data_IF_873901106097
#
_entry.id   IF_873901106097
#
_cell.length_a   1.000
_cell.length_b   1.000
_cell.length_c   1.000
_cell.angle_alpha   90.00
_cell.angle_beta   90.00
_cell.angle_gamma   90.00
#
_symmetry.space_group_name_H-M   'P 1'
#
loop_
_entity.id
_entity.type
_entity.pdbx_description
1 polymer ?
#
# COMPACT_ATOMS: atom_id res chain seq x y z
N UNK A 1 -1.57 14.91 21.46
CA UNK A 1 -0.81 15.15 20.39
C UNK A 1 -0.86 13.68 19.37
N UNK A 2 -2.02 13.70 18.98
CA UNK A 2 -2.31 12.79 17.92
C UNK A 2 -3.43 13.59 17.38
N UNK A 3 -4.24 14.44 17.76
CA UNK A 3 -5.16 15.06 17.06
C UNK A 3 -4.56 16.18 15.78
N UNK A 4 -3.74 16.28 16.07
CA UNK A 4 -2.65 17.70 15.55
C UNK A 4 -2.92 17.30 14.35
N UNK A 5 -3.04 17.87 12.96
CA UNK A 5 -2.84 17.62 11.39
C UNK A 5 -1.58 17.33 11.44
N UNK A 6 -0.98 16.21 10.53
CA UNK A 6 0.12 16.32 9.70
C UNK A 6 0.77 17.33 9.13
N UNK A 7 1.79 17.84 9.85
CA UNK A 7 2.63 19.02 9.25
C UNK A 7 3.10 19.19 8.10
N UNK A 8 3.46 20.11 7.54
CA UNK A 8 3.76 20.46 6.00
C UNK A 8 4.95 19.73 5.63
N UNK A 9 5.81 20.09 6.52
CA UNK A 9 7.11 19.20 6.36
C UNK A 9 7.02 17.65 6.21
N UNK A 10 6.12 16.66 7.03
CA UNK A 10 5.82 15.65 7.23
C UNK A 10 5.00 15.57 5.22
N UNK A 11 4.38 16.56 4.88
CA UNK A 11 3.38 16.02 3.68
C UNK A 11 4.26 16.32 2.75
N UNK A 12 4.90 17.16 2.19
CA UNK A 12 6.19 17.52 1.56
C UNK A 12 7.01 16.53 1.11
N UNK A 13 7.79 15.97 2.33
CA UNK A 13 8.85 14.81 2.35
C UNK A 13 8.10 13.33 1.43
N UNK A 14 7.19 13.01 2.85
CA UNK A 14 6.35 11.67 2.37
C UNK A 14 5.36 11.06 1.16
N UNK A 15 4.53 12.64 0.58
CA UNK A 15 3.19 12.70 0.03
C UNK A 15 3.74 12.35 -1.54
N UNK A 16 5.20 12.52 -2.16
CA UNK A 16 5.60 12.91 -3.15
C UNK A 16 5.66 11.17 -3.75
N UNK A 17 6.23 10.40 -2.42
CA UNK A 17 6.37 9.11 -2.85
C UNK A 17 5.33 8.19 -2.55
N UNK A 18 4.80 8.42 -1.67
CA UNK A 18 3.71 6.89 -1.22
C UNK A 18 2.70 7.14 -2.59
N UNK A 19 2.24 8.32 -2.89
CA UNK A 19 1.40 8.89 -3.95
C UNK A 19 2.29 8.33 -5.51
N UNK A 20 3.22 8.10 -5.82
CA UNK A 20 3.93 7.52 -7.07
C UNK A 20 3.52 5.90 -6.77
N UNK A 21 2.89 5.49 -7.86
CA UNK A 21 3.03 3.77 -7.83
C UNK A 21 4.28 3.29 -8.31
N UNK A 22 4.95 3.85 -9.29
CA UNK A 22 6.12 3.34 -9.28
C UNK A 22 7.17 3.10 -7.88
N UNK A 23 7.35 3.95 -6.98
CA UNK A 23 7.57 3.93 -5.78
C UNK A 23 7.17 2.73 -4.79
N UNK A 24 5.41 2.72 -4.84
CA UNK A 24 5.16 2.15 -4.34
C UNK A 24 5.82 0.43 -5.01
N UNK A 25 5.60 -0.03 -6.12
CA UNK A 25 5.95 -1.17 -6.64
C UNK A 25 7.37 -1.46 -6.11
N UNK A 26 8.09 -0.45 -6.51
CA UNK A 26 9.98 -0.75 -5.96
C UNK A 26 10.06 -1.30 -4.56
N UNK A 27 9.08 -0.61 -4.13
CA UNK A 27 9.39 -1.01 -2.62
C UNK A 27 8.45 -2.62 -1.98
N UNK A 28 7.88 -2.84 -2.87
CA UNK A 28 7.48 -4.11 -2.82
C UNK A 28 8.33 -5.37 -3.35
N UNK A 29 8.93 -4.75 -4.50
CA UNK A 29 9.97 -5.65 -4.71
C UNK A 29 10.87 -5.83 -4.18
N UNK A 30 11.62 -4.53 -3.48
CA UNK A 30 12.72 -4.81 -2.68
C UNK A 30 12.36 -5.68 -1.34
N UNK A 31 11.07 -5.52 -0.78
CA UNK A 31 10.43 -6.59 0.35
C UNK A 31 10.73 -8.13 -0.30
N UNK A 32 10.07 -7.95 -1.12
CA UNK A 32 9.98 -9.37 -1.79
C UNK A 32 11.46 -10.55 -1.37
N UNK A 33 12.22 -9.51 -2.44
CA UNK A 33 13.70 -9.69 -2.31
C UNK A 33 14.35 -10.04 -1.21
N UNK A 34 13.98 -9.32 -0.35
CA UNK A 34 14.35 -9.69 1.58
C UNK A 34 13.69 -10.88 2.02
N UNK A 35 12.39 -11.03 1.68
CA UNK A 35 12.25 -11.98 2.55
C UNK A 35 11.68 -13.29 1.21
N UNK A 36 12.14 -13.22 1.02
CA UNK A 36 12.29 -14.22 0.01
C UNK A 36 13.15 -15.33 0.35
N UNK A 37 14.12 -14.86 1.39
CA UNK A 37 16.02 -15.62 1.66
C UNK A 37 15.48 -16.06 2.45
N UNK A 38 13.92 -16.09 3.29
CA UNK A 38 13.59 -17.02 4.72
C UNK A 38 12.88 -18.52 3.55
N UNK A 39 13.68 -19.48 4.11
CA UNK A 39 13.35 -20.50 3.91
C UNK A 39 12.01 -21.23 4.04
N UNK A 40 11.19 -20.59 4.87
CA UNK A 40 9.75 -20.75 5.32
C UNK A 40 8.92 -19.88 4.59
N UNK A 41 9.19 -18.93 3.14
CA UNK A 41 8.93 -18.40 2.89
C UNK A 41 7.58 -18.39 1.67
N UNK A 42 6.40 -18.05 2.37
CA UNK A 42 4.94 -18.03 1.16
C UNK A 42 4.74 -16.97 0.80
N UNK A 43 4.87 -17.71 -0.97
CA UNK A 43 4.88 -16.01 -1.97
C UNK A 43 2.84 -15.67 -1.38
N UNK A 44 2.31 -16.72 -1.29
CA UNK A 44 0.55 -16.35 -0.81
C UNK A 44 0.58 -15.55 0.29
N UNK A 45 1.31 -15.95 1.76
CA UNK A 45 1.39 -14.65 2.61
C UNK A 45 1.55 -13.82 2.53
N UNK A 46 3.04 -13.58 1.63
CA UNK A 46 4.02 -11.98 1.01
C UNK A 46 2.59 -11.68 0.49
N UNK A 47 2.13 -11.89 -0.69
CA UNK A 47 0.92 -11.32 -1.34
C UNK A 47 -0.10 -10.46 -0.51
N UNK A 48 -0.72 -11.45 0.42
CA UNK A 48 -1.36 -10.96 1.64
C UNK A 48 -0.66 -9.42 2.06
N UNK A 49 0.56 -9.77 2.70
CA UNK A 49 1.10 -8.56 3.89
C UNK A 49 1.22 -7.34 2.41
N UNK A 50 1.26 -7.87 1.24
CA UNK A 50 1.92 -6.23 0.54
C UNK A 50 0.22 -5.88 0.16
N UNK A 51 -0.57 -6.71 0.23
CA UNK A 51 -2.27 -5.88 0.00
C UNK A 51 -2.51 -5.11 1.30
N UNK A 52 -2.07 -5.62 2.44
CA UNK A 52 -2.38 -5.14 3.50
C UNK A 52 -1.17 -3.54 3.43
N UNK A 53 -0.07 -3.75 3.27
CA UNK A 53 0.96 -2.12 2.63
C UNK A 53 0.12 -1.35 2.02
N UNK A 54 -0.22 -1.69 1.19
CA UNK A 54 -0.75 -0.87 -0.05
C UNK A 54 -2.36 -0.53 -0.01
N UNK A 55 -2.84 -1.05 0.94
CA UNK A 55 -4.01 -0.52 2.09
C UNK A 55 -3.80 0.95 2.74
N UNK A 56 -2.69 0.39 3.87
CA UNK A 56 -1.69 1.54 4.49
C UNK A 56 -1.49 2.64 3.97
N UNK A 57 -0.95 2.27 2.77
CA UNK A 57 -0.38 3.76 1.92
C UNK A 57 -1.38 4.46 1.40
N UNK A 58 -2.43 3.86 0.82
CA UNK A 58 -3.80 4.53 0.30
C UNK A 58 -4.45 5.58 1.46
N UNK A 59 -4.81 5.11 2.73
CA UNK A 59 -5.25 5.56 3.81
C UNK A 59 -4.17 6.66 4.45
N UNK A 60 -3.10 6.65 4.80
CA UNK A 60 -2.11 7.48 4.57
C UNK A 60 -1.80 8.66 3.73
N UNK A 61 -1.98 8.10 2.58
CA UNK A 61 -1.81 9.23 1.06
C UNK A 61 -3.05 10.66 1.32
N UNK A 62 -4.06 9.37 1.12
CA UNK A 62 -5.39 10.48 1.83
C UNK A 62 -5.40 11.76 3.08
N UNK A 63 -4.95 10.78 3.90
CA UNK A 63 -4.97 11.24 5.13
C UNK A 63 -4.07 12.69 4.94
N UNK A 64 -2.84 12.51 4.25
CA UNK A 64 -1.97 13.54 3.80
C UNK A 64 -2.38 14.78 3.18
N UNK A 65 -3.43 14.11 1.96
CA UNK A 65 -3.63 14.88 1.30
C UNK A 65 -4.47 15.65 1.67
N UNK A 66 -5.25 15.56 2.70
CA UNK A 66 -6.76 15.72 3.57
C UNK A 66 -6.01 17.04 4.60
N UNK A 67 -4.75 16.60 5.07
CA UNK A 67 -3.92 18.03 6.21
C UNK A 67 -4.92 16.85 7.22
N UNK A 68 -5.19 15.80 7.55
CA UNK A 68 -5.68 15.09 8.46
C UNK A 68 -4.67 14.67 10.05
N UNK A 69 -4.76 14.06 10.91
CA UNK A 69 -4.53 14.39 12.12
C UNK A 69 -4.03 12.29 11.99
N UNK A 70 -2.68 12.21 12.75
CA UNK A 70 -2.83 11.02 13.06
C UNK A 70 -4.13 10.13 13.90
N UNK A 71 -4.11 10.28 14.78
CA UNK A 71 -6.05 10.46 15.17
C UNK A 71 -7.26 9.75 14.15
N UNK A 72 -7.57 10.53 13.08
CA UNK A 72 -8.33 10.41 12.39
C UNK A 72 -7.67 9.50 11.25
N UNK A 73 -6.34 9.45 11.05
CA UNK A 73 -6.19 8.09 10.14
C UNK A 73 -5.99 6.50 10.25
N UNK A 74 -5.85 6.88 11.99
CA UNK A 74 -5.95 5.60 12.28
C UNK A 74 -7.45 5.01 12.35
N UNK A 75 -8.49 6.63 12.67
CA UNK A 75 -9.71 5.85 12.44
C UNK A 75 -10.23 5.42 10.86
N UNK A 76 -9.95 5.82 10.07
CA UNK A 76 -10.01 5.41 8.87
C UNK A 76 -10.30 3.43 8.93
N UNK A 77 -11.21 3.14 7.67
CA UNK A 77 -11.50 1.83 7.86
C UNK A 77 -10.17 1.26 6.81
N UNK A 78 -10.01 -0.08 7.89
CA UNK A 78 -8.99 -0.83 7.10
C UNK A 78 -9.10 -1.40 5.44
N UNK A 79 -8.17 -0.66 4.49
CA UNK A 79 -8.58 -1.16 3.43
C UNK A 79 -7.49 -1.84 2.90
N UNK A 80 -7.63 -3.52 2.09
CA UNK A 80 -7.06 -4.07 1.73
C UNK A 80 -6.78 -3.33 -0.27
N UNK A 81 -5.89 -3.68 -0.84
CA UNK A 81 -5.47 -3.22 -2.05
C UNK A 81 -5.22 -4.79 -2.63
N UNK A 82 -5.75 -5.46 -3.64
CA UNK A 82 -4.81 -6.73 -4.29
C UNK A 82 -4.69 -6.85 -5.60
N UNK A 83 -3.55 -6.92 -5.98
CA UNK A 83 -3.13 -7.56 -7.46
C UNK A 83 -4.06 -8.45 -8.34
N UNK A 84 -5.39 -7.71 -9.04
CA UNK A 84 -5.85 -9.04 -9.75
C UNK A 84 -4.40 -9.58 -10.75
N UNK A 85 -4.40 -10.66 -10.53
CA UNK A 85 -3.85 -11.64 -11.46
C UNK A 85 -4.50 -11.60 -12.94
N UNK A 86 -4.12 -11.02 -13.98
CA UNK A 86 -5.05 -11.07 -15.32
C UNK A 86 -4.21 -12.38 -15.70
N UNK A 87 -5.61 -12.73 -16.00
CA UNK A 87 -5.26 -13.96 -16.79
C UNK A 87 -4.89 -14.51 -18.15
N UNK A 88 -3.79 -13.71 -18.35
CA UNK A 88 -3.21 -13.10 -19.86
C UNK A 88 -2.33 -14.49 -20.43
N UNK A 89 -3.14 -15.57 -21.05
CA UNK A 89 -1.97 -16.09 -21.47
C UNK A 89 -2.05 -15.11 -23.13
N UNK A 90 -0.84 -14.77 -23.31
CA UNK A 90 -0.40 -14.02 -24.31
C UNK A 90 0.35 -12.78 -24.16
N UNK A 91 1.63 -12.92 -24.67
CA UNK A 91 2.47 -11.36 -25.14
C UNK A 91 1.41 -10.32 -25.02
N UNK A 92 1.92 -9.33 -24.21
CA UNK A 92 2.44 -8.05 -23.76
C UNK A 92 2.86 -7.38 -22.63
N UNK A 93 4.27 -6.84 -22.57
CA UNK A 93 4.77 -6.67 -21.30
C UNK A 93 4.58 -5.21 -20.79
N UNK A 94 3.20 -5.19 -20.28
CA UNK A 94 2.56 -3.85 -19.64
C UNK A 94 2.26 -4.71 -18.57
N UNK A 95 2.73 -4.90 -17.51
CA UNK A 95 1.95 -5.17 -16.56
C UNK A 95 0.77 -4.51 -16.14
N UNK A 96 -0.61 -4.26 -16.76
CA UNK A 96 -1.24 -3.27 -16.07
C UNK A 96 -1.56 -4.36 -15.01
N UNK A 97 -1.10 -3.64 -13.97
CA UNK A 97 -1.60 -4.02 -12.64
C UNK A 97 -3.05 -3.87 -12.12
N UNK A 98 -4.22 -4.19 -12.43
CA UNK A 98 -5.33 -3.92 -11.90
C UNK A 98 -5.55 -4.57 -10.68
N UNK A 99 -5.92 -3.52 -9.28
CA UNK A 99 -5.83 -3.61 -8.05
C UNK A 99 -7.46 -3.52 -8.03
N UNK A 100 -7.47 -4.53 -7.21
CA UNK A 100 -9.06 -4.64 -6.25
C UNK A 100 -9.06 -3.59 -5.33
N UNK A 101 -9.82 -3.01 -4.57
CA UNK A 101 -10.33 -1.99 -3.45
C UNK A 101 -10.96 -3.04 -2.17
N UNK A 102 -10.91 -3.69 -1.36
CA UNK A 102 -11.77 -4.34 0.07
C UNK A 102 -11.47 -3.65 0.96
N UNK A 103 -12.84 -3.55 2.38
CA UNK A 103 -12.37 -3.29 3.22
C UNK A 103 -12.52 -4.00 3.80
N UNK A 104 -11.47 -4.30 5.57
CA UNK A 104 -11.57 -5.12 6.19
C UNK A 104 -13.17 -4.68 7.18
N UNK A 105 -13.77 -5.53 7.39
CA UNK A 105 -14.65 -5.83 8.39
C UNK A 105 -14.82 -6.23 9.53
N UNK A 106 -14.39 -4.80 10.87
CA UNK A 106 -14.34 -5.17 12.28
C UNK A 106 -15.30 -5.99 12.48
N UNK A 107 -14.28 -7.27 12.88
CA UNK A 107 -15.15 -8.72 13.73
C UNK A 107 -15.02 -7.90 15.30
#
# INVERSE_FOLDING_TARGET
MARTPFSTETRDLILPRISDMNFVQELCDDLYELFKMDRGFDRNVFEKQMSVLRGQILNLTQALKDAKSPLQLVQMPAVLIQRSRGRSKGKSRVADDNFTQTFQSKA
#
